data_IF_120531855659
#
_entry.id   IF_120531855659
#
_cell.length_a   1.000
_cell.length_b   1.000
_cell.length_c   1.000
_cell.angle_alpha   90.00
_cell.angle_beta   90.00
_cell.angle_gamma   90.00
#
_symmetry.space_group_name_H-M   'P 1'
#
loop_
_entity.id
_entity.type
_entity.pdbx_description
1 polymer ?
#
# COMPACT_ATOMS: atom_id res chain seq x y z
N UNK A 1 7.81 0.56 27.50
CA UNK A 1 6.99 -0.08 26.28
C UNK A 1 6.96 -1.49 26.48
N UNK A 2 6.00 -1.70 26.56
CA UNK A 2 5.41 -3.02 27.40
C UNK A 2 5.65 -4.01 26.34
N UNK A 3 6.19 -5.12 26.38
CA UNK A 3 6.81 -6.56 25.77
C UNK A 3 5.81 -6.71 24.15
N UNK A 4 4.76 -7.02 24.70
CA UNK A 4 3.84 -7.41 23.68
C UNK A 4 4.08 -5.95 21.93
N UNK A 5 4.53 -4.88 22.58
CA UNK A 5 4.16 -3.99 21.71
C UNK A 5 5.47 -3.47 20.96
N UNK A 6 6.43 -4.19 21.80
CA UNK A 6 7.92 -4.03 21.15
C UNK A 6 7.79 -5.74 19.65
N UNK A 7 7.53 -6.57 20.17
CA UNK A 7 6.82 -8.18 19.53
C UNK A 7 6.16 -7.35 18.26
N UNK A 8 5.38 -6.46 18.17
CA UNK A 8 4.69 -6.05 17.31
C UNK A 8 4.82 -5.25 16.11
N UNK A 9 5.64 -4.37 16.98
CA UNK A 9 6.51 -3.18 16.12
C UNK A 9 7.42 -3.76 15.31
N UNK A 10 8.59 -4.75 16.00
CA UNK A 10 9.10 -5.59 14.94
C UNK A 10 8.84 -6.53 14.04
N UNK A 11 7.52 -7.26 14.33
CA UNK A 11 6.81 -7.91 13.67
C UNK A 11 6.82 -7.15 12.63
N UNK A 12 5.93 -6.09 12.05
CA UNK A 12 5.99 -5.24 11.17
C UNK A 12 6.91 -4.51 10.79
N UNK A 13 7.90 -3.74 11.13
CA UNK A 13 9.21 -4.09 10.27
C UNK A 13 9.87 -5.06 9.52
N UNK A 14 10.23 -6.43 10.45
CA UNK A 14 10.66 -7.22 9.71
C UNK A 14 9.52 -7.63 8.28
N UNK A 15 8.06 -7.93 8.71
CA UNK A 15 7.46 -8.13 7.74
C UNK A 15 7.26 -7.10 6.37
N UNK A 16 7.44 -5.95 6.79
CA UNK A 16 7.72 -4.76 5.89
C UNK A 16 9.30 -5.03 5.18
N UNK A 17 10.42 -5.14 5.30
CA UNK A 17 11.08 -5.44 4.93
C UNK A 17 11.58 -6.40 4.05
N UNK A 18 10.69 -7.68 4.90
CA UNK A 18 10.25 -8.99 3.77
C UNK A 18 9.46 -8.30 2.51
N UNK A 19 8.91 -7.78 2.60
CA UNK A 19 7.87 -7.48 1.70
C UNK A 19 8.92 -6.37 0.27
N UNK A 20 9.46 -5.61 1.21
CA UNK A 20 10.75 -4.35 0.37
C UNK A 20 11.85 -5.23 -0.53
N UNK A 21 12.19 -6.09 0.12
CA UNK A 21 13.34 -7.46 -0.28
C UNK A 21 13.20 -7.80 -1.73
N UNK A 22 11.85 -8.06 -1.62
CA UNK A 22 10.75 -8.96 -3.25
C UNK A 22 11.17 -7.55 -4.91
N UNK A 23 10.73 -6.27 -4.21
CA UNK A 23 10.37 -5.41 -5.33
C UNK A 23 11.82 -5.41 -6.26
N UNK A 24 13.15 -4.93 -5.78
CA UNK A 24 13.76 -4.72 -6.99
C UNK A 24 14.59 -6.46 -7.87
N UNK A 25 14.00 -7.68 -6.71
CA UNK A 25 14.94 -8.57 -7.69
C UNK A 25 13.63 -9.59 -8.33
N UNK A 26 12.60 -9.23 -8.17
CA UNK A 26 11.14 -9.58 -8.99
C UNK A 26 11.28 -9.53 -10.44
N UNK A 27 11.64 -9.45 -11.16
CA UNK A 27 11.57 -9.31 -12.60
C UNK A 27 12.59 -10.01 -12.94
N UNK A 28 14.09 -10.12 -12.65
CA UNK A 28 15.14 -10.89 -12.77
C UNK A 28 15.10 -12.66 -12.19
N UNK A 29 13.57 -12.18 -11.20
CA UNK A 29 13.25 -13.91 -10.58
C UNK A 29 12.29 -14.30 -11.77
N UNK A 30 11.62 -13.48 -12.38
CA UNK A 30 10.38 -14.23 -13.19
C UNK A 30 11.31 -14.38 -14.28
N UNK A 31 12.24 -13.06 -14.94
CA UNK A 31 12.92 -14.08 -15.76
C UNK A 31 13.64 -15.28 -15.83
N UNK A 32 14.72 -15.44 -14.91
CA UNK A 32 15.41 -16.52 -14.93
C UNK A 32 14.28 -18.04 -14.27
N UNK A 33 13.08 -17.99 -13.85
CA UNK A 33 12.34 -19.04 -14.26
C UNK A 33 11.46 -19.30 -15.54
N UNK A 34 11.49 -17.81 -16.23
CA UNK A 34 10.56 -18.34 -17.49
C UNK A 34 11.41 -18.56 -17.99
N UNK A 35 12.71 -17.79 -18.15
CA UNK A 35 13.42 -17.50 -19.66
C UNK A 35 12.36 -16.81 -20.71
N UNK A 36 11.77 -16.31 -20.41
CA UNK A 36 10.81 -15.11 -21.39
C UNK A 36 11.48 -14.17 -21.49
N UNK A 37 11.79 -13.36 -22.95
CA UNK A 37 12.56 -12.13 -22.86
C UNK A 37 11.36 -10.97 -22.48
N UNK A 38 10.17 -11.06 -22.55
CA UNK A 38 9.26 -10.35 -21.90
C UNK A 38 8.41 -10.88 -20.65
N UNK A 39 8.90 -10.19 -19.73
CA UNK A 39 7.78 -10.57 -18.11
C UNK A 39 7.14 -9.73 -17.51
N UNK A 40 7.36 -8.59 -18.14
CA UNK A 40 5.93 -7.53 -17.68
C UNK A 40 4.73 -7.59 -16.87
N UNK A 41 3.82 -8.86 -18.11
CA UNK A 41 2.94 -8.97 -18.20
C UNK A 41 2.83 -10.34 -16.60
N UNK A 42 3.54 -11.16 -16.80
CA UNK A 42 3.98 -12.03 -15.52
C UNK A 42 4.15 -11.39 -14.26
N UNK A 43 4.95 -10.27 -14.06
CA UNK A 43 4.73 -9.17 -13.12
C UNK A 43 3.26 -9.03 -12.65
N UNK A 44 2.55 -8.15 -13.42
CA UNK A 44 1.17 -7.64 -13.14
C UNK A 44 0.57 -9.07 -12.94
N UNK A 45 0.29 -9.92 -13.59
CA UNK A 45 -0.23 -11.32 -12.85
C UNK A 45 -0.20 -11.73 -11.56
N UNK A 46 1.25 -11.67 -10.69
CA UNK A 46 1.59 -12.47 -9.74
C UNK A 46 1.08 -11.27 -8.61
N UNK A 47 1.40 -9.95 -9.07
CA UNK A 47 1.01 -8.87 -8.03
C UNK A 47 -0.66 -9.07 -8.14
N UNK A 48 -1.36 -9.01 -8.90
CA UNK A 48 -3.26 -8.61 -9.43
C UNK A 48 -3.52 -10.43 -8.80
N UNK A 49 -3.04 -11.42 -8.69
CA UNK A 49 -3.44 -12.46 -8.11
C UNK A 49 -2.93 -12.24 -5.90
N UNK A 50 -1.93 -11.94 -5.87
CA UNK A 50 -1.58 -11.69 -4.55
C UNK A 50 -2.99 -10.71 -4.14
N UNK A 51 -2.64 -9.70 -4.74
CA UNK A 51 -4.34 -8.50 -4.67
C UNK A 51 -5.60 -9.39 -4.63
N UNK A 52 -6.07 -10.32 -5.52
CA UNK A 52 -7.43 -11.01 -5.31
C UNK A 52 -6.97 -11.68 -4.25
N UNK A 53 -6.52 -12.65 -4.04
CA UNK A 53 -6.50 -13.24 -2.93
C UNK A 53 -6.36 -12.77 -1.50
N UNK A 54 -5.95 -11.15 -1.25
CA UNK A 54 -6.41 -10.45 -0.28
C UNK A 54 -7.48 -10.06 0.19
N UNK A 55 -7.82 -9.63 -1.30
CA UNK A 55 -9.10 -9.20 -1.21
C UNK A 55 -10.08 -10.23 -0.81
N UNK A 56 -10.43 -10.80 -1.03
CA UNK A 56 -11.47 -12.07 -1.25
C UNK A 56 -11.38 -12.56 0.25
N UNK A 57 -9.34 -12.62 1.03
CA UNK A 57 -9.74 -13.52 2.43
C UNK A 57 -9.34 -12.43 3.37
N UNK A 58 -8.76 -11.29 2.65
CA UNK A 58 -8.94 -10.14 4.57
C UNK A 58 -10.34 -9.99 5.08
N UNK A 59 -11.31 -10.27 4.64
CA UNK A 59 -12.86 -10.07 5.71
C UNK A 59 -12.73 -11.63 6.25
N UNK A 60 -12.57 -12.47 5.65
CA UNK A 60 -12.29 -14.04 6.56
C UNK A 60 -11.30 -14.11 6.95
N UNK A 61 -10.17 -13.81 7.22
CA UNK A 61 -9.16 -13.43 8.41
C UNK A 61 -9.47 -12.74 9.78
N UNK A 62 -10.14 -11.23 9.17
CA UNK A 62 -10.64 -10.34 10.26
C UNK A 62 -11.92 -10.87 10.70
N UNK A 63 -12.81 -11.82 10.55
CA UNK A 63 -13.52 -12.34 10.79
C UNK A 63 -13.20 -13.50 12.21
N UNK A 64 -12.09 -14.23 11.48
CA UNK A 64 -11.75 -15.61 12.10
C UNK A 64 -10.69 -14.91 13.69
N UNK A 65 -10.07 -13.55 13.16
CA UNK A 65 -9.50 -12.87 14.21
C UNK A 65 -10.13 -12.60 15.37
N UNK A 66 -11.38 -12.07 14.87
CA UNK A 66 -12.59 -11.41 16.48
C UNK A 66 -12.97 -12.80 17.14
N UNK A 67 -13.04 -13.96 16.22
CA UNK A 67 -13.78 -15.01 17.04
C UNK A 67 -12.33 -15.77 17.58
N UNK A 68 -11.03 -16.04 17.17
CA UNK A 68 -10.25 -17.09 17.84
C UNK A 68 -9.14 -16.28 18.18
N UNK A 69 -9.60 -14.97 18.34
CA UNK A 69 -7.93 -14.13 18.37
C UNK A 69 -7.45 -13.55 17.67
N UNK A 70 -6.65 -12.75 18.47
CA UNK A 70 -5.26 -12.48 17.27
C UNK A 70 -4.71 -12.63 17.24
N UNK A 71 -3.64 -13.10 18.32
CA UNK A 71 -2.80 -14.53 17.87
C UNK A 71 -2.18 -15.29 16.89
N UNK A 72 -3.20 -16.34 17.48
CA UNK A 72 -3.41 -17.38 16.18
C UNK A 72 -3.57 -16.64 14.41
N UNK A 73 -4.18 -15.94 14.17
CA UNK A 73 -4.15 -15.09 12.46
C UNK A 73 -3.29 -14.61 12.30
N UNK A 74 -2.23 -13.28 13.47
CA UNK A 74 -0.60 -13.10 13.20
C UNK A 74 -0.02 -14.28 12.82
N UNK A 75 -0.36 -15.32 13.68
CA UNK A 75 0.58 -16.76 13.38
C UNK A 75 0.21 -17.12 11.67
N UNK A 76 -0.92 -17.96 11.65
CA UNK A 76 -1.10 -17.87 10.52
C UNK A 76 -0.32 -17.31 9.37
N UNK A 77 -0.95 -15.48 9.16
CA UNK A 77 -0.25 -14.70 8.17
C UNK A 77 1.17 -14.52 7.87
N UNK A 78 1.94 -14.90 9.14
CA UNK A 78 3.16 -14.92 9.11
C UNK A 78 3.77 -16.24 8.68
N UNK A 79 2.91 -17.17 9.25
CA UNK A 79 3.32 -18.84 8.54
C UNK A 79 3.62 -18.66 6.77
N UNK A 80 2.22 -18.16 6.70
CA UNK A 80 2.33 -17.97 4.92
C UNK A 80 3.08 -17.12 3.89
N UNK A 81 3.43 -15.82 4.64
CA UNK A 81 4.65 -14.95 4.16
C UNK A 81 5.69 -15.43 4.26
N UNK A 82 6.22 -16.98 5.12
CA UNK A 82 7.38 -17.57 5.48
C UNK A 82 7.50 -18.59 4.29
N UNK A 83 6.24 -19.39 4.05
CA UNK A 83 6.33 -20.71 2.99
C UNK A 83 6.33 -19.70 1.63
N UNK A 84 5.54 -18.47 1.45
CA UNK A 84 5.75 -17.98 -0.23
C UNK A 84 7.07 -17.75 -0.05
N UNK A 85 8.02 -17.28 0.70
CA UNK A 85 9.41 -16.60 0.54
C UNK A 85 10.25 -18.12 0.36
N UNK A 86 9.42 -18.67 0.71
CA UNK A 86 10.60 -19.99 0.50
C UNK A 86 9.93 -20.84 -0.64
N UNK A 87 9.08 -20.80 -1.04
CA UNK A 87 8.56 -21.24 -2.56
C UNK A 87 9.11 -20.04 -3.67
N UNK A 88 9.27 -18.70 -3.37
CA UNK A 88 9.77 -18.08 -4.54
C UNK A 88 11.54 -18.15 -4.24
N UNK A 89 12.21 -18.73 -3.39
CA UNK A 89 13.19 -19.02 -2.76
C UNK A 89 14.09 -19.59 -4.04
N UNK A 90 13.08 -21.01 -4.11
CA UNK A 90 13.13 -22.21 -4.70
C UNK A 90 12.66 -22.45 -6.16
N UNK A 91 11.47 -21.63 -6.21
CA UNK A 91 10.40 -22.10 -7.39
C UNK A 91 10.96 -22.63 -8.83
N UNK A 92 11.19 -23.79 -9.08
CA UNK A 92 11.64 -23.78 -10.73
C UNK A 92 11.05 -23.14 -11.73
N UNK A 93 9.52 -22.99 -11.53
CA UNK A 93 9.13 -22.44 -12.31
C UNK A 93 7.69 -21.52 -12.02
N UNK A 94 6.99 -20.71 -12.95
CA UNK A 94 6.37 -19.41 -12.80
C UNK A 94 4.69 -20.73 -12.17
N UNK A 95 4.30 -21.33 -12.69
CA UNK A 95 3.61 -21.93 -11.86
C UNK A 95 3.79 -22.01 -10.02
N UNK A 96 4.90 -22.72 -9.77
CA UNK A 96 5.05 -22.54 -8.19
C UNK A 96 4.94 -20.86 -7.88
N UNK A 97 5.29 -20.11 -8.50
CA UNK A 97 5.88 -18.70 -7.72
C UNK A 97 4.10 -18.20 -7.83
N UNK A 98 3.01 -18.80 -8.66
CA UNK A 98 1.42 -18.23 -8.68
C UNK A 98 1.15 -18.77 -7.18
N UNK A 99 1.67 -20.17 -7.28
CA UNK A 99 1.29 -20.92 -5.65
C UNK A 99 1.26 -20.18 -4.73
N UNK A 100 2.73 -19.72 -4.60
CA UNK A 100 3.60 -18.86 -3.59
C UNK A 100 2.49 -17.92 -3.43
N UNK A 101 2.56 -16.75 -4.09
CA UNK A 101 1.61 -15.64 -4.28
C UNK A 101 0.30 -15.76 -3.63
N UNK A 102 -0.66 -16.89 -4.41
CA UNK A 102 -1.66 -17.22 -3.39
C UNK A 102 -1.92 -17.55 -2.50
N UNK A 103 -0.86 -18.32 -1.87
CA UNK A 103 -0.82 -18.85 -0.40
C UNK A 103 -0.46 -17.30 0.42
N UNK A 104 0.16 -16.53 -0.49
CA UNK A 104 0.29 -15.26 0.33
C UNK A 104 -0.78 -14.26 0.91
N UNK A 105 -1.47 -14.13 -0.50
CA UNK A 105 -2.84 -13.14 -0.70
C UNK A 105 -3.24 -13.79 0.80
N UNK A 106 -4.04 -15.30 0.82
CA UNK A 106 -4.93 -15.72 0.98
C UNK A 106 -4.69 -15.69 2.75
N UNK A 107 -3.27 -15.80 3.38
CA UNK A 107 -2.76 -15.17 4.52
C UNK A 107 -2.88 -14.12 5.08
N UNK A 108 -2.41 -12.92 4.25
CA UNK A 108 -2.29 -11.81 4.17
C UNK A 108 -3.06 -10.99 5.18
N UNK A 109 -3.11 -11.20 6.27
CA UNK A 109 -3.70 -10.48 7.52
C UNK A 109 -2.84 -9.70 8.41
N UNK A 110 -1.26 -9.89 8.67
CA UNK A 110 -0.43 -9.46 9.05
C UNK A 110 -1.37 -7.48 9.62
N UNK A 111 -0.94 -6.69 8.67
CA UNK A 111 -1.34 -5.24 8.94
C UNK A 111 -2.47 -5.25 9.89
N UNK A 112 -3.86 -5.62 9.19
CA UNK A 112 -4.94 -5.33 9.51
C UNK A 112 -5.28 -6.45 11.59
N UNK A 113 -4.43 -7.11 11.63
CA UNK A 113 -4.64 -7.97 12.65
C UNK A 113 -3.82 -6.94 13.73
N UNK A 114 -2.66 -6.85 12.76
CA UNK A 114 -1.97 -5.98 14.06
C UNK A 114 -2.19 -4.84 14.22
N UNK A 115 -2.98 -4.07 13.43
CA UNK A 115 -3.70 -2.59 13.88
C UNK A 115 -4.84 -2.80 14.74
N UNK A 116 -5.33 -4.00 14.77
CA UNK A 116 -6.40 -4.61 15.59
C UNK A 116 -5.77 -4.71 17.35
N UNK A 117 -5.06 -5.86 16.78
CA UNK A 117 -4.13 -5.98 18.31
C UNK A 117 -3.26 -4.87 18.73
N UNK A 118 -3.19 -3.95 18.36
CA UNK A 118 -2.84 -2.89 18.82
C UNK A 118 -4.10 -1.88 19.35
N UNK A 119 -4.73 -1.70 18.94
CA UNK A 119 -6.39 -0.76 19.38
C UNK A 119 -6.82 -1.86 20.85
N UNK A 120 -6.93 -3.24 21.02
CA UNK A 120 -7.12 -3.81 22.16
C UNK A 120 -6.26 -3.51 23.22
N UNK A 121 -5.12 -3.65 22.81
CA UNK A 121 -4.10 -3.22 24.36
C UNK A 121 -3.70 -1.89 24.44
N UNK A 122 -4.40 -1.08 23.48
CA UNK A 122 -4.13 0.66 23.88
C UNK A 122 -5.09 1.20 24.51
N UNK A 123 -4.91 1.84 25.70
CA UNK A 123 -5.54 3.05 26.27
C UNK A 123 -5.95 4.08 25.45
N UNK A 124 -7.03 4.52 25.53
CA UNK A 124 -7.31 5.82 24.06
C UNK A 124 -6.64 7.21 23.73
N UNK A 125 -5.72 7.58 25.02
CA UNK A 125 -4.57 8.36 25.35
C UNK A 125 -3.43 8.42 24.57
N UNK A 126 -3.25 6.79 24.53
CA UNK A 126 -1.51 6.81 24.26
C UNK A 126 -1.95 5.91 23.08
N UNK A 127 -2.92 5.53 21.83
CA UNK A 127 -3.37 5.17 21.15
C UNK A 127 -2.82 5.41 19.79
N UNK A 128 -3.03 7.09 19.86
CA UNK A 128 -2.65 7.86 18.83
C UNK A 128 -1.08 7.36 18.28
N UNK A 129 -0.39 7.93 19.41
CA UNK A 129 0.69 7.15 19.44
C UNK A 129 1.33 5.89 18.95
N UNK A 130 0.64 4.90 19.93
CA UNK A 130 1.26 3.58 19.33
C UNK A 130 0.87 3.30 17.60
N UNK A 131 -0.24 3.90 16.83
CA UNK A 131 -0.21 3.99 15.54
C UNK A 131 1.18 4.97 15.19
N UNK A 132 1.16 5.82 15.00
CA UNK A 132 2.78 6.85 15.09
C UNK A 132 3.75 5.82 14.63
N UNK A 133 3.85 5.00 15.45
CA UNK A 133 5.57 4.23 15.96
C UNK A 133 4.95 3.41 15.03
N UNK A 134 3.67 2.65 14.45
CA UNK A 134 2.98 1.18 13.86
C UNK A 134 4.05 1.73 12.55
N UNK A 135 3.43 2.71 12.23
CA UNK A 135 3.72 3.61 10.55
C UNK A 135 4.99 4.16 10.34
N UNK A 136 5.85 4.13 11.96
CA UNK A 136 7.08 4.64 11.76
C UNK A 136 8.02 2.83 11.52
N UNK A 137 7.42 2.03 12.00
CA UNK A 137 8.61 1.01 11.63
C UNK A 137 7.67 0.84 10.38
N UNK A 138 6.72 0.80 9.94
CA UNK A 138 6.36 0.15 8.61
C UNK A 138 7.36 0.70 7.08
N UNK A 139 7.52 2.39 7.89
CA UNK A 139 8.12 3.16 6.67
C UNK A 139 9.58 2.72 6.63
N UNK A 140 10.29 2.65 8.03
CA UNK A 140 11.89 2.25 8.27
C UNK A 140 11.89 0.63 7.42
N UNK A 141 10.99 0.01 7.54
CA UNK A 141 10.70 -1.78 7.12
C UNK A 141 10.74 -0.76 5.39
N UNK A 142 10.09 -0.33 4.38
CA UNK A 142 9.79 0.12 3.10
C UNK A 142 10.87 0.74 2.95
N UNK A 143 11.90 1.30 3.59
CA UNK A 143 12.97 2.13 2.91
C UNK A 143 14.26 0.82 2.80
N UNK A 144 14.58 -0.20 4.21
CA UNK A 144 15.66 -1.03 4.22
C UNK A 144 15.49 -1.98 3.30
N UNK A 145 14.10 -3.01 3.13
CA UNK A 145 13.73 -3.50 2.55
C UNK A 145 14.28 -3.67 0.72
N UNK A 146 14.05 -2.53 0.61
CA UNK A 146 14.36 -2.54 -1.20
C UNK A 146 16.12 -2.08 -1.45
N UNK A 147 16.37 -1.60 -0.77
CA UNK A 147 18.33 -1.64 -0.62
C UNK A 147 18.77 -2.52 0.03
N UNK A 148 17.93 -3.43 0.89
CA UNK A 148 18.92 -5.24 1.33
C UNK A 148 18.43 -5.63 -0.21
N UNK A 149 17.25 -5.84 -0.32
CA UNK A 149 17.06 -6.61 -1.71
C UNK A 149 17.94 -6.38 -2.76
N UNK A 150 18.38 -5.13 -3.03
CA UNK A 150 18.89 -4.65 -3.98
C UNK A 150 20.34 -5.47 -4.30
N UNK A 151 20.78 -5.23 -2.94
CA UNK A 151 22.44 -5.58 -2.53
C UNK A 151 22.39 -7.29 -2.56
N UNK A 152 21.54 -7.81 -1.99
CA UNK A 152 21.81 -9.25 -1.36
C UNK A 152 21.66 -9.48 -3.04
N UNK A 153 20.18 -9.00 -3.64
CA UNK A 153 20.10 -9.74 -5.05
C UNK A 153 21.63 -9.47 -6.21
N UNK A 154 22.12 -8.58 -6.13
CA UNK A 154 23.33 -8.54 -6.91
C UNK A 154 24.34 -8.90 -6.56
N UNK A 155 24.26 -9.91 -5.16
CA UNK A 155 25.18 -11.08 -5.12
C UNK A 155 24.62 -12.57 -5.37
N UNK A 156 23.59 -12.77 -5.15
CA UNK A 156 22.70 -13.61 -5.41
C UNK A 156 21.30 -13.96 -5.90
N UNK A 157 20.60 -13.91 -6.60
CA UNK A 157 19.36 -13.96 -7.11
C UNK A 157 18.59 -14.12 -5.76
N UNK A 158 18.93 -15.01 -5.93
CA UNK A 158 17.89 -16.12 -4.70
C UNK A 158 17.70 -15.33 -3.18
N UNK A 159 19.09 -15.01 -2.88
CA UNK A 159 19.64 -14.49 -1.08
C UNK A 159 18.19 -13.46 -0.58
N UNK A 160 17.63 -12.53 -1.41
CA UNK A 160 16.82 -12.06 -0.83
C UNK A 160 15.59 -12.36 -0.52
N UNK A 161 15.04 -13.58 -1.39
CA UNK A 161 13.87 -14.34 -0.76
C UNK A 161 14.36 -15.47 0.26
N UNK A 162 15.43 -15.81 0.48
CA UNK A 162 15.89 -16.53 1.49
C UNK A 162 16.09 -15.74 2.94
N UNK A 163 16.85 -14.68 2.34
CA UNK A 163 16.75 -13.95 3.39
C UNK A 163 14.80 -13.29 4.37
N UNK A 164 14.39 -12.98 3.10
CA UNK A 164 12.69 -12.75 3.72
C UNK A 164 12.17 -13.88 3.98
N UNK A 165 12.64 -15.10 3.77
CA UNK A 165 12.07 -16.39 4.21
C UNK A 165 12.08 -16.61 6.01
N UNK A 166 14.24 -16.59 6.52
CA UNK A 166 14.54 -16.27 7.69
C UNK A 166 13.58 -15.04 8.20
N UNK A 167 13.41 -14.10 8.04
CA UNK A 167 13.31 -12.77 8.64
C UNK A 167 11.64 -13.00 9.00
N UNK A 168 10.82 -13.72 8.40
CA UNK A 168 9.76 -13.72 8.43
C UNK A 168 9.77 -15.29 9.18
N UNK A 169 10.25 -16.10 9.00
CA UNK A 169 10.13 -17.35 10.19
C UNK A 169 10.72 -17.23 11.78
N UNK A 170 11.88 -16.50 11.90
CA UNK A 170 12.15 -15.77 12.86
C UNK A 170 11.47 -14.79 14.09
N UNK A 171 10.61 -14.14 12.43
CA UNK A 171 9.20 -13.46 13.38
C UNK A 171 8.26 -14.34 14.10
N UNK A 172 7.84 -15.22 13.04
CA UNK A 172 6.94 -16.27 13.74
C UNK A 172 7.54 -16.79 14.92
N UNK A 173 8.58 -17.33 14.88
CA UNK A 173 9.07 -18.22 15.98
C UNK A 173 9.10 -16.98 17.14
N UNK A 174 9.41 -15.53 16.88
CA UNK A 174 9.13 -14.52 18.05
C UNK A 174 7.81 -14.21 18.28
N UNK A 175 7.12 -14.56 18.09
CA UNK A 175 5.25 -14.18 17.88
C UNK A 175 4.82 -15.63 18.47
N UNK A 176 5.48 -16.74 18.09
CA UNK A 176 4.84 -18.12 18.96
C UNK A 176 5.25 -17.73 20.59
N UNK A 177 6.65 -17.55 20.91
CA UNK A 177 7.03 -17.08 22.29
C UNK A 177 6.58 -16.09 23.25
N UNK A 178 6.71 -15.03 22.55
CA UNK A 178 6.68 -14.08 23.09
C UNK A 178 5.11 -13.07 23.03
N UNK A 179 4.73 -13.48 22.25
CA UNK A 179 3.27 -12.72 21.88
C UNK A 179 2.16 -13.40 22.34
N UNK A 180 1.31 -12.84 23.61
CA UNK A 180 0.42 -13.16 24.22
C UNK A 180 -1.03 -12.98 23.45
N UNK A 181 -1.99 -13.30 23.68
CA UNK A 181 -3.44 -13.34 23.03
C UNK A 181 -3.32 -11.80 23.67
N UNK A 182 -4.38 -11.29 23.02
CA UNK A 182 -4.89 -9.59 23.04
C UNK A 182 -6.61 -9.94 23.26
N UNK A 183 -7.17 -10.86 22.55
CA UNK A 183 -8.58 -11.04 22.70
C UNK A 183 -9.08 -12.54 22.97
N UNK A 184 -9.70 -12.56 23.91
CA UNK A 184 -10.11 -13.66 24.40
C UNK A 184 -10.74 -14.24 23.05
N UNK A 185 -10.78 -15.62 22.79
CA UNK A 185 -12.17 -16.46 21.80
C UNK A 185 -13.16 -15.88 22.13
N UNK A 186 -14.03 -16.24 21.35
CA UNK A 186 -15.25 -15.51 21.56
C UNK A 186 -16.37 -17.20 20.80
N UNK A 187 -17.47 -17.34 21.25
CA UNK A 187 -17.98 -18.58 20.67
C UNK A 187 -19.22 -17.97 20.00
N UNK A 188 -19.25 -16.91 19.63
CA UNK A 188 -20.20 -16.43 18.62
C UNK A 188 -20.25 -16.56 17.40
N UNK A 189 -21.23 -16.94 16.48
CA UNK A 189 -21.08 -17.09 15.15
C UNK A 189 -20.86 -16.19 14.29
N UNK A 190 -19.66 -16.64 13.03
CA UNK A 190 -19.52 -15.53 12.42
C UNK A 190 -20.84 -14.89 11.42
N UNK A 191 -20.50 -13.47 11.41
CA UNK A 191 -21.75 -13.20 10.62
C UNK A 191 -21.12 -13.27 9.33
N UNK A 192 -21.36 -14.57 8.42
CA UNK A 192 -21.34 -14.35 6.68
C UNK A 192 -21.73 -13.34 5.86
N UNK A 193 -22.27 -12.36 6.17
CA UNK A 193 -22.63 -11.07 5.82
C UNK A 193 -21.04 -10.00 5.89
N UNK A 194 -20.87 -10.49 7.25
CA UNK A 194 -19.39 -9.82 7.22
C UNK A 194 -18.03 -10.13 6.58
N UNK A 195 -18.16 -11.36 6.15
CA UNK A 195 -17.31 -11.81 5.47
C UNK A 195 -17.19 -11.61 3.37
N UNK A 196 -18.08 -11.09 3.34
CA UNK A 196 -18.82 -11.08 1.85
C UNK A 196 -17.73 -9.35 1.27
N UNK A 197 -16.52 -9.76 0.40
CA UNK A 197 -15.85 -8.60 0.06
C UNK A 197 -16.70 -7.58 -0.88
N UNK A 198 -17.71 -7.97 -1.57
CA UNK A 198 -18.32 -6.98 -2.11
C UNK A 198 -19.73 -6.32 -1.71
N UNK A 199 -20.06 -6.69 -0.20
CA UNK A 199 -20.67 -6.01 0.24
C UNK A 199 -20.86 -4.50 0.63
N UNK A 200 -19.71 -4.18 0.95
CA UNK A 200 -19.08 -2.85 0.75
C UNK A 200 -19.59 -2.00 -0.50
N UNK A 201 -19.25 -2.59 -1.55
CA UNK A 201 -19.46 -2.49 -2.94
C UNK A 201 -20.76 -1.85 -2.82
N UNK A 202 -21.62 -2.89 -2.96
CA UNK A 202 -22.96 -2.99 -3.25
C UNK A 202 -23.92 -2.05 -2.45
N UNK A 203 -22.92 -1.29 -1.51
CA UNK A 203 -23.90 0.03 -0.40
C UNK A 203 -23.14 0.96 -1.39
N UNK A 204 -22.04 1.18 -1.86
CA UNK A 204 -21.29 2.54 -2.50
C UNK A 204 -22.50 2.70 -3.36
N UNK A 205 -22.79 1.77 -4.71
CA UNK A 205 -23.48 1.95 -5.64
C UNK A 205 -24.85 2.52 -5.36
N UNK A 206 -25.38 1.92 -4.22
CA UNK A 206 -26.45 2.77 -3.64
C UNK A 206 -26.50 4.19 -3.17
N UNK A 207 -25.14 4.85 -3.39
CA UNK A 207 -24.86 6.25 -2.74
C UNK A 207 -24.40 6.95 -3.29
N UNK A 208 -25.08 7.53 -4.71
CA UNK A 208 -24.74 8.40 -5.87
C UNK A 208 -24.02 9.76 -5.21
N UNK A 209 -24.21 9.75 -3.93
CA UNK A 209 -23.50 11.49 -3.97
C UNK A 209 -21.79 10.78 -3.52
N UNK A 210 -21.56 9.35 -3.05
CA UNK A 210 -20.51 9.17 -2.65
C UNK A 210 -19.45 8.44 -3.79
N UNK A 211 -20.04 7.63 -4.83
CA UNK A 211 -19.33 7.60 -5.92
C UNK A 211 -18.14 8.58 -6.37
N UNK A 212 -18.05 10.25 -6.77
CA UNK A 212 -16.76 10.88 -6.79
C UNK A 212 -16.05 10.09 -6.24
N UNK A 213 -15.72 10.27 -5.02
CA UNK A 213 -14.92 9.74 -4.27
C UNK A 213 -14.24 8.56 -3.79
N UNK A 214 -15.30 7.78 -4.20
CA UNK A 214 -14.81 6.17 -4.25
C UNK A 214 -13.87 6.10 -5.69
N UNK A 215 -14.91 6.96 -6.62
CA UNK A 215 -13.97 6.73 -7.97
C UNK A 215 -12.41 7.80 -8.15
N UNK A 216 -12.68 8.31 -7.40
CA UNK A 216 -11.36 9.31 -6.65
C UNK A 216 -10.47 8.31 -5.95
N UNK A 217 -10.51 7.41 -5.35
CA UNK A 217 -9.40 6.59 -4.82
C UNK A 217 -8.78 5.75 -5.33
N UNK A 218 -10.11 4.95 -5.84
CA UNK A 218 -9.60 3.99 -7.17
C UNK A 218 -8.76 4.17 -7.86
N UNK A 219 -8.64 5.83 -8.76
CA UNK A 219 -8.04 6.01 -9.60
C UNK A 219 -6.85 6.45 -9.06
N UNK A 220 -6.81 7.51 -8.13
CA UNK A 220 -5.14 7.65 -7.52
C UNK A 220 -4.81 6.59 -6.85
N UNK A 221 -5.21 5.21 -6.73
CA UNK A 221 -4.89 3.96 -5.71
C UNK A 221 -4.45 3.10 -7.16
N UNK A 222 -5.08 2.98 -8.27
CA UNK A 222 -4.46 2.23 -9.39
C UNK A 222 -3.44 3.05 -10.45
N UNK A 223 -3.22 4.19 -10.05
CA UNK A 223 -2.25 4.96 -10.80
C UNK A 223 -0.73 4.55 -9.70
N UNK A 224 -1.41 4.73 -8.17
CA UNK A 224 0.07 3.92 -7.52
C UNK A 224 0.39 2.76 -7.78
N UNK A 225 -0.17 1.88 -8.57
CA UNK A 225 0.67 0.71 -8.49
C UNK A 225 1.42 0.32 -9.66
N UNK A 226 1.44 1.23 -10.82
CA UNK A 226 2.43 1.62 -11.79
C UNK A 226 3.86 1.54 -11.64
N UNK A 227 4.02 1.99 -10.10
CA UNK A 227 5.51 1.88 -9.70
C UNK A 227 5.80 0.83 -8.78
N UNK A 228 4.64 -0.10 -8.47
CA UNK A 228 5.08 -1.05 -7.69
C UNK A 228 5.52 -2.43 -9.00
N UNK A 229 4.94 -2.08 -9.87
CA UNK A 229 4.77 -3.39 -11.15
C UNK A 229 5.70 -2.78 -12.19
N UNK A 230 6.17 -1.51 -12.66
CA UNK A 230 7.15 -1.11 -13.69
C UNK A 230 8.43 -0.77 -13.18
N UNK A 231 8.25 0.04 -12.04
CA UNK A 231 9.75 0.46 -11.47
C UNK A 231 10.76 -0.19 -12.20
N UNK A 232 10.99 -1.52 -11.43
CA UNK A 232 12.40 -1.96 -11.49
C UNK A 232 12.47 -2.23 -13.18
N UNK A 233 11.51 -2.79 -13.88
CA UNK A 233 11.77 -2.66 -15.43
C UNK A 233 12.19 -1.45 -16.17
N UNK A 234 12.05 -0.58 -16.07
CA UNK A 234 11.77 0.51 -16.26
C UNK A 234 13.04 1.03 -16.15
N UNK A 235 13.64 0.93 -15.16
CA UNK A 235 15.16 1.49 -14.43
C UNK A 235 15.90 0.51 -14.76
N UNK A 236 16.03 -0.49 -15.51
CA UNK A 236 16.49 -1.44 -15.83
C UNK A 236 16.87 -0.61 -17.80
N UNK A 237 15.67 -1.31 -18.59
CA UNK A 237 15.26 -0.84 -19.83
C UNK A 237 15.84 0.26 -19.84
N UNK A 238 15.64 1.60 -19.12
CA UNK A 238 16.25 2.53 -19.27
C UNK A 238 17.55 2.91 -18.97
N UNK A 239 18.13 2.92 -17.62
CA UNK A 239 19.24 3.15 -16.94
C UNK A 239 20.54 1.90 -17.30
N UNK A 240 19.69 0.99 -17.16
CA UNK A 240 20.84 -0.23 -17.23
C UNK A 240 20.86 -0.69 -15.80
N UNK A 241 19.88 -0.31 -14.86
CA UNK A 241 20.28 -0.01 -13.39
C UNK A 241 19.95 -2.05 -12.68
N UNK A 242 21.01 -2.18 -12.16
CA UNK A 242 21.09 -3.06 -11.58
C UNK A 242 20.37 -3.32 -10.15
N UNK A 243 20.09 -4.17 -9.33
CA UNK A 243 18.80 -4.17 -8.24
C UNK A 243 19.46 -3.05 -7.08
N UNK A 244 20.54 -3.28 -6.84
CA UNK A 244 21.07 -2.22 -5.77
C UNK A 244 20.69 -0.28 -6.45
N UNK A 245 20.97 -0.31 -8.05
CA UNK A 245 20.33 1.18 -7.93
C UNK A 245 18.65 0.75 -7.85
N UNK A 246 18.00 0.25 -8.01
CA UNK A 246 16.56 0.08 -8.14
C UNK A 246 15.87 0.13 -6.50
N UNK A 247 16.40 -0.80 -5.87
CA UNK A 247 16.75 -0.39 -4.03
C UNK A 247 16.96 0.60 -3.64
N UNK A 248 18.03 1.31 -4.16
CA UNK A 248 18.37 2.69 -3.73
C UNK A 248 17.69 3.67 -3.97
N UNK A 249 16.81 3.78 -5.01
CA UNK A 249 15.73 4.81 -5.93
C UNK A 249 14.27 4.61 -5.19
N UNK A 250 13.71 3.29 -4.54
CA UNK A 250 12.91 3.08 -3.83
C UNK A 250 13.00 3.43 -2.24
N UNK A 251 14.16 2.89 -1.89
CA UNK A 251 14.51 3.65 -0.29
C UNK A 251 14.87 5.28 -0.43
N UNK A 252 15.30 5.72 -1.18
CA UNK A 252 15.22 7.48 -1.06
C UNK A 252 13.93 7.59 -1.95
N UNK A 253 12.59 7.13 -2.71
CA UNK A 253 11.71 7.69 -2.43
C UNK A 253 10.76 7.11 -1.12
N UNK A 254 11.13 6.57 -0.43
CA UNK A 254 10.41 5.74 0.93
C UNK A 254 10.97 6.70 1.85
N UNK A 255 12.36 7.70 2.40
CA UNK A 255 12.42 8.78 3.00
C UNK A 255 11.97 10.27 2.25
N UNK A 256 11.88 10.16 1.01
CA UNK A 256 11.53 11.45 0.40
C UNK A 256 9.79 11.35 0.92
N UNK A 257 8.85 10.50 0.94
CA UNK A 257 7.70 10.10 1.38
C UNK A 257 7.49 10.19 2.73
N UNK A 258 8.03 9.61 3.87
CA UNK A 258 7.83 9.59 5.10
C UNK A 258 8.22 11.04 5.90
N UNK A 259 9.07 11.86 5.01
CA UNK A 259 9.37 13.80 5.20
C UNK A 259 8.27 14.00 5.44
N UNK A 260 7.53 13.67 3.63
CA UNK A 260 6.61 14.79 3.36
C UNK A 260 5.31 14.24 3.73
N UNK A 261 4.92 13.22 3.90
CA UNK A 261 3.68 12.87 5.21
C UNK A 261 3.80 13.32 6.22
N UNK A 262 4.95 13.54 7.02
CA UNK A 262 5.24 14.31 8.38
C UNK A 262 5.19 15.55 8.20
N UNK A 263 5.66 16.37 6.72
CA UNK A 263 5.32 17.77 7.59
C UNK A 263 4.70 18.58 6.86
N UNK A 264 3.90 18.05 5.70
CA UNK A 264 3.28 18.55 4.23
C UNK A 264 1.70 18.78 4.39
N UNK A 265 1.22 18.00 5.01
CA UNK A 265 -0.54 17.98 5.14
C UNK A 265 -0.93 19.00 6.01
N UNK A 266 -0.67 19.33 7.42
CA UNK A 266 -1.36 20.41 7.94
C UNK A 266 -0.83 21.71 7.17
N UNK A 267 0.24 22.06 7.00
CA UNK A 267 0.40 23.20 6.46
C UNK A 267 -0.18 23.25 4.50
N UNK A 268 -0.21 22.27 3.91
CA UNK A 268 -0.90 21.79 2.59
C UNK A 268 -2.75 22.32 2.50
N UNK A 269 -3.24 21.82 3.95
CA UNK A 269 -4.24 22.11 4.08
C UNK A 269 -5.00 23.50 4.91
N UNK A 270 -3.89 23.94 4.96
CA UNK A 270 -3.73 25.14 6.02
C UNK A 270 -3.72 26.67 4.88
N UNK A 271 -3.17 26.38 4.20
CA UNK A 271 -2.51 27.39 2.81
C UNK A 271 -3.98 26.99 1.74
N UNK A 272 -4.06 25.97 1.11
CA UNK A 272 -4.18 25.59 -0.14
C UNK A 272 -6.20 25.14 0.48
N UNK A 273 -6.40 25.03 1.74
CA UNK A 273 -7.70 24.52 1.88
C UNK A 273 -7.30 22.69 1.32
N UNK A 274 -8.32 22.02 1.90
CA UNK A 274 -8.72 20.47 1.39
C UNK A 274 -8.82 19.57 0.06
N UNK A 275 -9.42 20.72 -1.09
CA UNK A 275 -9.55 21.00 -2.38
C UNK A 275 -8.03 21.14 -3.08
N UNK A 276 -7.50 21.94 -2.39
CA UNK A 276 -6.50 22.50 -2.86
C UNK A 276 -5.04 21.94 -3.13
N UNK A 277 -5.06 21.06 -1.70
CA UNK A 277 -4.18 20.12 -1.07
C UNK A 277 -4.13 19.00 -2.15
N UNK A 278 -5.03 18.22 -2.16
CA UNK A 278 -5.35 17.44 -3.25
C UNK A 278 -4.98 17.32 -4.73
N UNK A 279 -5.21 18.82 -5.22
CA UNK A 279 -5.35 18.99 -6.82
C UNK A 279 -3.26 19.55 -6.65
N UNK A 280 -2.77 19.75 -6.17
CA UNK A 280 -1.27 20.13 -5.67
C UNK A 280 -0.74 18.39 -5.71
N UNK A 281 -1.22 17.66 -5.10
CA UNK A 281 -0.74 16.59 -4.73
C UNK A 281 -0.90 15.85 -6.66
N UNK A 282 -1.91 15.96 -6.98
CA UNK A 282 -2.36 15.12 -8.37
C UNK A 282 -1.49 16.44 -9.11
N UNK A 283 -1.17 17.44 -9.04
CA UNK A 283 -0.25 18.25 -9.81
C UNK A 283 1.21 17.58 -9.70
N UNK A 284 1.61 17.48 -9.05
CA UNK A 284 2.87 16.90 -8.36
C UNK A 284 3.22 16.01 -8.90
N UNK A 285 1.94 15.07 -8.67
CA UNK A 285 2.14 13.48 -9.43
C UNK A 285 2.26 13.65 -11.18
N UNK A 286 1.57 14.58 -11.53
CA UNK A 286 1.88 14.90 -13.00
C UNK A 286 3.20 14.74 -13.91
N UNK A 287 3.59 16.10 -12.56
CA UNK A 287 5.18 16.50 -12.90
C UNK A 287 6.11 15.47 -13.01
N UNK A 288 6.40 15.07 -11.64
CA UNK A 288 7.23 13.61 -11.27
C UNK A 288 6.79 12.74 -12.82
N UNK A 289 5.27 12.50 -13.07
CA UNK A 289 5.33 11.15 -14.06
C UNK A 289 5.92 11.51 -15.16
N UNK A 290 5.60 13.09 -15.88
CA UNK A 290 6.31 13.75 -16.88
C UNK A 290 7.71 13.11 -16.69
N UNK A 291 8.16 14.13 -15.76
CA UNK A 291 10.00 13.77 -15.74
C UNK A 291 10.22 12.74 -16.21
N UNK A 292 9.59 11.52 -15.26
CA UNK A 292 10.13 9.76 -15.17
C UNK A 292 9.86 9.66 -16.98
N UNK A 293 9.03 10.14 -17.29
CA UNK A 293 8.54 9.84 -19.31
C UNK A 293 9.84 9.93 -19.85
N UNK A 294 10.53 11.17 -19.53
CA UNK A 294 11.81 11.98 -20.58
C UNK A 294 12.80 11.67 -19.82
N UNK A 295 12.98 11.31 -18.59
CA UNK A 295 14.37 10.62 -18.26
C UNK A 295 15.64 10.24 -18.91
N UNK A 296 16.67 10.84 -19.11
CA UNK A 296 17.53 9.82 -20.08
C UNK A 296 18.85 9.37 -19.20
N UNK A 297 18.94 10.20 -17.79
CA UNK A 297 19.77 10.11 -16.71
C UNK A 297 19.13 9.89 -15.53
N UNK A 298 19.77 8.81 -14.67
CA UNK A 298 19.21 7.73 -13.67
C UNK A 298 19.80 9.43 -12.74
N UNK A 299 19.96 9.70 -12.55
CA UNK A 299 20.17 11.24 -11.32
C UNK A 299 19.20 11.95 -11.59
N UNK A 300 18.14 12.20 -12.76
CA UNK A 300 17.12 12.89 -12.92
C UNK A 300 15.82 12.35 -12.08
N UNK A 301 15.81 11.15 -11.80
CA UNK A 301 14.70 10.22 -11.09
C UNK A 301 14.92 10.85 -9.74
N UNK A 302 16.58 10.86 -9.01
CA UNK A 302 16.76 11.28 -7.57
C UNK A 302 16.51 12.83 -7.05
N UNK A 303 16.28 13.24 -8.41
CA UNK A 303 16.10 14.57 -8.59
C UNK A 303 14.54 14.91 -8.30
N UNK A 304 13.93 14.45 -8.39
CA UNK A 304 12.17 14.46 -8.56
C UNK A 304 11.38 13.81 -7.96
N UNK A 305 12.27 12.86 -6.68
CA UNK A 305 11.51 12.03 -5.98
C UNK A 305 11.21 12.91 -4.57
N UNK A 306 11.49 14.63 -4.14
CA UNK A 306 10.44 14.97 -3.42
C UNK A 306 9.56 15.29 -4.07
N UNK A 307 9.37 15.50 -5.22
CA UNK A 307 8.07 15.87 -5.94
C UNK A 307 7.00 15.35 -5.64
N UNK A 308 7.72 13.74 -6.08
CA UNK A 308 6.51 12.51 -6.17
C UNK A 308 5.92 11.80 -4.71
N UNK A 309 6.95 12.36 -3.66
CA UNK A 309 6.50 12.28 -2.56
C UNK A 309 5.65 13.58 -1.78
N UNK A 310 5.44 14.62 -2.71
CA UNK A 310 4.08 15.27 -2.45
C UNK A 310 3.30 14.81 -2.87
N UNK A 311 2.58 13.90 -4.09
CA UNK A 311 1.35 13.35 -4.48
C UNK A 311 1.10 12.89 -3.32
N UNK A 312 1.53 12.23 -2.10
CA UNK A 312 1.03 11.77 -1.34
C UNK A 312 0.26 12.01 -0.30
N UNK A 313 0.52 13.67 0.07
CA UNK A 313 0.16 14.81 0.55
C UNK A 313 -1.43 14.90 0.59
N UNK A 314 -2.12 14.72 -1.00
CA UNK A 314 -3.50 14.45 -1.20
C UNK A 314 -4.45 13.73 -0.41
N UNK A 315 -3.35 12.68 0.01
CA UNK A 315 -4.66 11.65 0.32
C UNK A 315 -4.90 11.64 1.66
N UNK A 316 -4.15 12.27 2.81
CA UNK A 316 -5.18 12.67 4.38
C UNK A 316 -6.32 13.67 3.87
N UNK A 317 -5.56 14.28 3.17
CA UNK A 317 -6.51 15.29 2.77
C UNK A 317 -8.10 14.71 2.39
N UNK A 318 -8.02 14.39 1.21
CA UNK A 318 -9.19 13.75 0.87
C UNK A 318 -9.42 12.17 1.41
N UNK A 319 -8.91 11.84 2.44
CA UNK A 319 -9.08 11.17 3.38
C UNK A 319 -10.40 12.02 4.59
N UNK A 320 -9.76 13.32 5.13
CA UNK A 320 -10.31 14.00 5.68
C UNK A 320 -11.87 14.43 5.55
N UNK A 321 -11.74 15.07 3.90
CA UNK A 321 -13.05 15.04 3.03
C UNK A 321 -14.29 14.14 2.99
N UNK A 322 -13.53 13.03 2.41
CA UNK A 322 -14.57 11.64 2.69
C UNK A 322 -15.16 11.09 3.88
N UNK A 323 -14.50 11.80 5.13
CA UNK A 323 -14.96 11.36 6.21
C UNK A 323 -16.48 12.40 6.75
N UNK A 324 -16.02 13.23 6.08
CA UNK A 324 -17.14 14.56 6.53
C UNK A 324 -18.44 14.25 6.23
N UNK A 325 -18.60 13.43 4.73
CA UNK A 325 -19.92 13.72 4.47
C UNK A 325 -20.23 11.77 4.51
N UNK A 326 -20.06 11.69 5.52
CA UNK A 326 -20.41 10.49 6.11
C UNK A 326 -21.23 10.29 7.46
N UNK A 327 -22.26 10.15 8.00
CA UNK A 327 -22.67 10.34 9.25
C UNK A 327 -21.71 9.34 9.92
N UNK A 328 -21.39 9.84 11.66
CA UNK A 328 -20.37 8.88 12.31
C UNK A 328 -20.85 7.93 12.12
N UNK A 329 -22.71 7.36 12.63
CA UNK A 329 -22.63 5.82 12.71
C UNK A 329 -22.58 4.89 11.65
N UNK A 330 -21.86 5.92 10.22
CA UNK A 330 -21.66 4.95 8.79
C UNK A 330 -20.33 4.56 8.58
N UNK A 331 -19.71 5.60 9.23
CA UNK A 331 -17.90 5.71 8.73
C UNK A 331 -17.12 4.29 9.04
N UNK A 332 -17.51 3.15 9.84
CA UNK A 332 -16.99 1.92 9.37
C UNK A 332 -17.48 1.51 8.03
N UNK A 333 -18.34 1.82 7.62
CA UNK A 333 -19.20 1.10 6.37
C UNK A 333 -18.36 2.12 5.04
N UNK A 334 -18.06 3.11 5.09
CA UNK A 334 -17.60 3.84 4.13
C UNK A 334 -15.96 3.69 4.50
N UNK A 335 -15.72 3.46 5.37
CA UNK A 335 -13.54 3.01 5.04
C UNK A 335 -13.83 1.45 4.60
N UNK A 336 -14.57 0.32 4.77
CA UNK A 336 -14.48 -0.34 4.24
C UNK A 336 -15.17 -0.43 2.64
N UNK A 337 -15.99 0.72 2.43
CA UNK A 337 -16.00 0.74 0.76
C UNK A 337 -14.44 1.11 0.25
N UNK A 338 -13.99 1.98 0.82
CA UNK A 338 -12.79 2.61 0.26
C UNK A 338 -11.38 1.59 0.44
N UNK A 339 -11.37 0.92 1.06
CA UNK A 339 -10.93 -0.48 1.28
C UNK A 339 -10.94 -1.26 0.46
N UNK A 340 -12.42 -1.90 -0.15
CA UNK A 340 -12.49 -2.26 -1.21
C UNK A 340 -11.92 -1.32 -2.78
N UNK A 341 -12.23 -0.37 -2.43
CA UNK A 341 -11.55 0.49 -4.03
C UNK A 341 -10.25 0.09 -4.33
N UNK A 342 -9.36 0.39 -3.14
CA UNK A 342 -8.52 0.33 -3.15
C UNK A 342 -7.67 -1.36 -3.31
N UNK A 343 -8.28 -2.02 -3.07
CA UNK A 343 -7.96 -3.54 -3.22
C UNK A 343 -7.93 -3.59 -4.60
N UNK A 344 -9.48 -3.31 -4.97
CA UNK A 344 -9.76 -3.68 -6.60
C UNK A 344 -8.98 -2.79 -7.52
N UNK A 345 -8.32 -1.67 -7.08
CA UNK A 345 -7.35 -0.91 -8.11
C UNK A 345 -5.79 -2.01 -7.61
N UNK A 346 -5.40 -2.44 -6.46
CA UNK A 346 -4.59 -3.22 -7.00
C UNK A 346 -4.49 -4.37 -7.35
N UNK A 347 -6.30 -4.97 -7.64
CA UNK A 347 -5.98 -6.04 -8.82
C UNK A 347 -5.87 -5.46 -10.00
N UNK A 348 -6.51 -4.65 -10.67
CA UNK A 348 -6.51 -4.00 -12.14
C UNK A 348 -5.63 -3.09 -12.30
N UNK A 349 -4.66 -2.66 -11.55
CA UNK A 349 -3.67 -1.76 -11.67
C UNK A 349 -2.58 -2.03 -12.63
N UNK A 350 -2.26 -3.28 -11.96
CA UNK A 350 -1.25 -4.18 -12.48
C UNK A 350 -1.02 -4.62 -13.83
N UNK A 351 -2.42 -5.20 -13.73
CA UNK A 351 -2.60 -5.95 -14.83
C UNK A 351 -2.46 -4.47 -15.99
N UNK A 352 -3.36 -3.70 -15.60
CA UNK A 352 -3.13 -2.90 -17.10
C UNK A 352 -1.76 -1.98 -17.25
N UNK A 353 -1.35 -1.81 -16.36
CA UNK A 353 0.47 -1.04 -16.26
C UNK A 353 1.04 -2.18 -16.91
N UNK A 354 1.29 -3.55 -16.72
CA UNK A 354 1.94 -4.34 -17.04
C UNK A 354 1.82 -4.29 -18.40
N UNK A 355 0.16 -5.19 -18.51
CA UNK A 355 0.44 -4.93 -19.99
C UNK A 355 0.36 -3.82 -20.80
N UNK A 356 0.40 -2.69 -20.52
CA UNK A 356 0.85 -1.48 -21.59
C UNK A 356 2.09 -1.05 -21.19
N UNK A 357 3.02 -1.52 -20.27
CA UNK A 357 4.36 -1.96 -20.26
C UNK A 357 4.80 -2.59 -21.48
N UNK A 358 4.19 -4.09 -21.20
CA UNK A 358 4.51 -4.94 -22.66
C UNK A 358 4.17 -4.38 -23.86
N UNK A 359 3.55 -3.64 -24.13
CA UNK A 359 3.02 -2.87 -25.63
C UNK A 359 4.43 -1.48 -26.02
N UNK A 360 4.46 -0.87 -24.92
CA UNK A 360 5.44 0.34 -25.45
C UNK A 360 7.14 0.15 -25.23
N UNK A 361 7.25 -0.96 -24.33
CA UNK A 361 8.48 -1.27 -23.83
C UNK A 361 9.74 -0.78 -24.65
N UNK A 362 9.13 -1.64 -25.68
CA UNK A 362 10.31 -1.85 -27.02
C UNK A 362 10.26 -1.00 -27.74
N UNK A 363 9.74 0.57 -27.94
CA UNK A 363 9.69 1.42 -28.74
C UNK A 363 10.13 2.84 -27.75
N UNK A 364 9.42 2.88 -26.55
CA UNK A 364 9.64 3.87 -25.76
C UNK A 364 9.07 3.45 -24.44
N UNK A 365 9.79 3.12 -23.45
CA UNK A 365 9.77 2.54 -22.43
C UNK A 365 9.12 3.62 -21.10
N UNK A 366 9.56 4.95 -21.50
CA UNK A 366 8.43 6.49 -20.61
C UNK A 366 7.51 6.61 -20.91
N UNK A 367 7.45 5.40 -21.78
CA UNK A 367 5.28 6.07 -22.32
C UNK A 367 4.34 5.33 -20.85
N UNK A 368 4.65 4.68 -20.48
CA UNK A 368 4.19 4.00 -19.12
C UNK A 368 3.65 5.11 -18.31
N UNK A 369 4.61 6.32 -18.13
CA UNK A 369 4.70 7.24 -16.70
C UNK A 369 3.52 8.26 -17.58
N UNK A 370 3.48 8.52 -18.87
CA UNK A 370 2.64 9.41 -19.49
C UNK A 370 0.83 8.19 -19.07
N UNK A 371 0.90 7.30 -19.54
CA UNK A 371 -0.23 6.35 -19.10
C UNK A 371 -1.09 6.56 -17.74
N UNK A 372 0.15 6.62 -17.01
CA UNK A 372 -0.14 6.97 -15.45
C UNK A 372 -0.68 8.48 -15.43
N UNK A 373 -0.06 9.10 -15.95
CA UNK A 373 -0.29 10.75 -15.44
C UNK A 373 -1.77 10.98 -16.44
N UNK A 374 -1.42 10.29 -17.38
CA UNK A 374 -3.16 10.14 -18.15
C UNK A 374 -4.68 9.86 -16.91
N UNK A 375 -4.19 8.47 -16.20
CA UNK A 375 -5.36 8.27 -15.68
C UNK A 375 -5.07 8.73 -14.20
N UNK A 376 -4.24 9.45 -13.77
CA UNK A 376 -3.91 10.54 -12.79
C UNK A 376 -4.89 11.75 -13.07
N UNK A 377 -4.93 12.66 -14.01
CA UNK A 377 -5.18 13.36 -14.76
C UNK A 377 -6.89 13.48 -14.63
N UNK A 378 -7.95 12.22 -14.68
CA UNK A 378 -8.71 11.92 -14.49
C UNK A 378 -9.44 12.53 -13.38
N UNK A 379 -8.87 11.95 -12.27
CA UNK A 379 -9.06 12.44 -10.95
C UNK A 379 -9.04 14.23 -10.68
N UNK A 380 -8.56 15.37 -11.68
CA UNK A 380 -9.02 16.76 -11.76
C UNK A 380 -10.27 17.00 -11.84
N UNK A 381 -11.12 16.50 -12.77
CA UNK A 381 -12.11 17.11 -12.89
C UNK A 381 -13.00 16.63 -12.32
N UNK A 382 -12.70 15.58 -11.48
CA UNK A 382 -13.60 14.72 -10.14
C UNK A 382 -13.41 15.76 -8.99
N UNK A 383 -12.15 15.65 -8.85
CA UNK A 383 -11.95 16.98 -7.50
C UNK A 383 -12.63 18.45 -7.41
N UNK A 384 -12.57 18.59 -9.11
CA UNK A 384 -13.44 19.86 -9.02
C UNK A 384 -15.07 19.90 -8.98
N UNK A 385 -15.50 18.52 -9.23
CA UNK A 385 -16.71 18.81 -9.47
C UNK A 385 -17.41 18.19 -7.97
N UNK A 386 -16.54 17.98 -7.27
CA UNK A 386 -17.36 17.94 -5.74
C UNK A 386 -17.92 19.16 -4.44
N UNK A 387 -18.87 19.01 -4.42
CA UNK A 387 -19.77 20.06 -3.74
C UNK A 387 -19.03 20.37 -1.98
N UNK A 388 -18.11 21.33 -1.97
CA UNK A 388 -17.73 21.11 -0.08
C UNK A 388 -18.52 21.86 0.74
N UNK A 389 -19.43 21.09 1.16
CA UNK A 389 -20.19 22.47 2.19
C UNK A 389 -19.15 23.00 2.98
N UNK A 390 -19.10 24.46 3.14
CA UNK A 390 -18.50 25.10 3.89
C UNK A 390 -19.13 24.96 5.48
N UNK A 391 -18.17 24.35 6.79
CA UNK A 391 -17.79 24.03 7.96
C UNK A 391 -18.91 24.83 8.36
N UNK A 392 -19.80 24.77 9.17
CA UNK A 392 -20.94 25.40 9.94
C UNK A 392 -19.54 25.43 11.14
N UNK A 393 -18.79 25.05 11.19
CA UNK A 393 -18.24 25.17 12.71
C UNK A 393 -17.54 27.15 12.99
N UNK A 394 -17.27 27.87 11.86
CA UNK A 394 -16.90 29.22 11.70
C UNK A 394 -17.78 29.95 12.21
N UNK A 395 -19.49 29.71 12.09
CA UNK A 395 -20.73 30.34 12.58
C UNK A 395 -20.49 30.44 14.28
N UNK A 396 -20.24 29.75 15.13
CA UNK A 396 -21.00 29.96 15.87
C UNK A 396 -19.40 30.50 17.30
N UNK A 397 -18.49 31.11 16.54
CA UNK A 397 -17.47 32.09 17.27
C UNK A 397 -17.77 33.43 17.03
N UNK A 398 -18.64 34.10 16.16
CA UNK A 398 -18.94 35.13 16.25
C UNK A 398 -19.88 35.94 17.62
N UNK A 399 -18.93 36.47 18.72
CA UNK A 399 -19.68 36.90 19.51
C UNK A 399 -20.80 37.43 19.34
N UNK A 400 -22.18 37.77 19.77
CA UNK A 400 -23.30 38.41 19.84
C UNK A 400 -22.95 39.80 20.10
N UNK A 401 -22.34 40.68 19.23
CA UNK A 401 -22.86 41.61 19.85
C UNK A 401 -24.21 42.32 19.52
N UNK A 402 -25.09 42.15 20.93
CA UNK A 402 -26.18 42.56 21.07
C UNK A 402 -25.72 43.41 22.34
N UNK A 403 -25.46 44.68 22.26
CA UNK A 403 -25.10 45.53 23.11
C UNK A 403 -26.30 47.07 22.94
N UNK A 404 -27.43 47.14 22.73
CA UNK A 404 -28.15 48.53 23.42
C UNK A 404 -29.42 47.90 22.94
#
# INVERSE_FOLDING_TARGET
>A
MNKPLVVIFAAICLDTIGIGLIFPILPRLVEDVTHASDIAVYIGFLAALYAAMQFVFAPVLGALSDRLGRRPVLLLSLSGAAIDYVVMAFAPSLWLLLVGRAIAGLTSANISVATAYITDISPEDTRARRFGLFNAMFGIGFILGPVLGGILGDYWLRLPFIAAAALNAGNLLLALFVLPESRPPTREPIDLAAINPFRPMRWAFSMKALMPIVVLFFVLSATGEVYGTCWALWGNDVFGWNGLWIGLSLGTFGVCQTLAQALLPGPAVKLLGERGAILAGIAGACVALFVFAYAKHGWMVFAIMPMVALAGTGTPALQSLATRLVDESRQGQFQGILASAMSLASIIGPLMFSTLYFVVRAHWPGAIWLSAMAVNAIAVPIVLSLRIRPSQTLRSQRPNDQLC
#
